data_IF_644644112416
#
_entry.id   IF_644644112416
#
_cell.length_a   1.000
_cell.length_b   1.000
_cell.length_c   1.000
_cell.angle_alpha   90.00
_cell.angle_beta   90.00
_cell.angle_gamma   90.00
#
_symmetry.space_group_name_H-M   'P 1'
#
loop_
_entity.id
_entity.type
_entity.pdbx_description
1 polymer ?
#
# COMPACT_ATOMS: atom_id res chain seq x y z
N UNK A 1 23.11 -10.53 24.87
CA UNK A 1 22.25 -11.12 24.29
C UNK A 1 21.23 -9.72 23.77
N UNK A 2 21.59 -8.95 22.90
CA UNK A 2 21.27 -7.96 22.55
C UNK A 2 19.35 -8.12 21.63
N UNK A 3 18.67 -8.43 22.86
CA UNK A 3 17.37 -8.02 22.26
C UNK A 3 17.31 -6.78 20.85
N UNK A 4 16.93 -7.41 19.74
CA UNK A 4 16.44 -6.61 18.65
C UNK A 4 15.06 -5.95 19.57
N UNK A 5 15.29 -4.40 19.56
CA UNK A 5 13.54 -4.03 19.87
C UNK A 5 12.93 -3.79 18.94
N UNK A 6 12.03 -5.14 18.97
CA UNK A 6 10.86 -5.07 18.60
C UNK A 6 9.82 -4.13 19.43
N UNK A 7 10.28 -2.76 19.25
CA UNK A 7 9.47 -1.18 19.58
C UNK A 7 7.90 -1.82 18.88
N UNK A 8 7.18 -3.03 18.58
CA UNK A 8 5.73 -2.87 18.32
C UNK A 8 5.33 -1.94 19.59
N UNK A 9 5.07 -0.92 18.86
CA UNK A 9 4.05 0.29 19.69
C UNK A 9 2.99 -0.31 20.57
N UNK A 10 3.21 -0.96 21.42
CA UNK A 10 1.96 -1.96 22.10
C UNK A 10 0.79 -2.05 21.86
N UNK A 11 0.48 -1.04 21.68
CA UNK A 11 -1.10 -0.31 21.32
C UNK A 11 -1.27 -0.46 19.57
N UNK A 12 -0.68 -0.42 19.02
CA UNK A 12 -0.91 -0.68 17.54
C UNK A 12 0.10 -1.92 16.71
N UNK A 13 -0.86 -3.14 16.80
CA UNK A 13 0.31 -3.92 16.02
C UNK A 13 0.41 -4.02 14.36
N UNK A 14 1.54 -3.81 14.17
CA UNK A 14 2.13 -4.06 12.55
C UNK A 14 1.03 -4.35 12.02
N UNK A 15 0.69 -5.86 11.45
CA UNK A 15 -0.36 -6.19 10.81
C UNK A 15 -1.47 -5.11 10.67
N UNK A 16 -2.38 -4.75 11.40
CA UNK A 16 -3.60 -4.06 11.82
C UNK A 16 -3.29 -2.69 10.96
N UNK A 17 -2.22 -2.50 11.29
CA UNK A 17 -1.55 -0.87 10.82
C UNK A 17 -2.13 -1.09 9.11
N UNK A 18 -1.62 -1.63 8.42
CA UNK A 18 -2.21 -1.65 6.54
C UNK A 18 -3.49 -1.73 6.46
N UNK A 19 -3.95 -2.98 7.52
CA UNK A 19 -6.07 -3.22 7.67
C UNK A 19 -6.26 -1.66 7.39
N UNK A 20 -6.03 -1.45 8.92
CA UNK A 20 -6.50 0.25 9.16
C UNK A 20 -6.58 1.38 8.57
N UNK A 21 -5.23 1.59 8.00
CA UNK A 21 -5.19 2.60 6.89
C UNK A 21 -5.88 2.25 5.68
N UNK A 22 -5.83 1.18 4.86
CA UNK A 22 -6.65 0.73 4.30
C UNK A 22 -8.02 0.95 4.36
N UNK A 23 -8.28 0.84 5.67
CA UNK A 23 -10.45 0.96 5.46
C UNK A 23 -10.14 2.42 5.32
N UNK A 24 -9.45 2.93 6.68
CA UNK A 24 -9.60 4.75 6.38
C UNK A 24 -9.91 5.25 4.80
N UNK A 25 -8.54 4.96 4.03
CA UNK A 25 -9.07 5.33 2.89
C UNK A 25 -10.37 4.97 2.17
N UNK A 26 -10.81 3.90 2.07
CA UNK A 26 -12.27 3.36 1.40
C UNK A 26 -13.36 4.57 2.35
N UNK A 27 -13.04 4.85 3.58
CA UNK A 27 -14.16 5.80 3.72
C UNK A 27 -13.78 7.13 3.58
N UNK A 28 -12.44 7.61 2.78
CA UNK A 28 -12.36 8.83 2.62
C UNK A 28 -12.81 8.73 0.95
N UNK A 29 -12.44 7.82 0.04
CA UNK A 29 -12.74 7.18 -0.94
C UNK A 29 -14.69 7.73 -0.95
N UNK A 30 -15.02 6.98 -0.38
CA UNK A 30 -17.01 7.33 -0.01
C UNK A 30 -17.50 8.51 0.09
N UNK A 31 -16.43 9.62 1.10
CA UNK A 31 -16.66 10.71 1.24
C UNK A 31 -16.62 11.63 0.05
N UNK A 32 -15.35 11.44 -0.50
CA UNK A 32 -15.29 11.94 -1.86
C UNK A 32 -16.33 11.90 -2.70
N UNK A 33 -16.22 10.53 -2.88
CA UNK A 33 -17.98 10.76 -4.10
C UNK A 33 -19.43 10.86 -3.54
N UNK A 34 -19.76 11.39 -2.32
CA UNK A 34 -20.86 11.87 -1.64
C UNK A 34 -20.40 13.50 -1.94
N UNK A 35 -19.37 13.99 -1.66
CA UNK A 35 -18.95 15.42 -1.78
C UNK A 35 -19.65 15.68 -3.21
N UNK A 36 -18.52 14.94 -4.28
CA UNK A 36 -18.84 15.18 -5.98
C UNK A 36 -20.70 15.22 -5.94
N UNK A 37 -20.91 14.01 -5.69
CA UNK A 37 -22.39 14.07 -5.96
C UNK A 37 -23.60 14.75 -5.04
N UNK A 38 -23.03 15.85 -4.12
CA UNK A 38 -23.91 16.89 -3.50
C UNK A 38 -23.19 17.95 -4.76
N UNK A 39 -22.26 17.90 -4.83
CA UNK A 39 -21.80 19.02 -5.65
C UNK A 39 -22.92 18.66 -7.66
N UNK A 40 -23.66 17.53 -7.47
CA UNK A 40 -24.12 17.42 -8.80
C UNK A 40 -23.26 17.41 -9.76
N UNK A 41 -22.20 16.68 -9.51
CA UNK A 41 -20.85 16.28 -10.87
C UNK A 41 -20.80 15.09 -11.08
N UNK A 42 -21.45 14.57 -12.41
CA UNK A 42 -21.65 13.41 -12.63
C UNK A 42 -20.79 12.34 -13.16
N UNK A 43 -19.82 12.18 -11.62
CA UNK A 43 -18.42 11.20 -11.24
C UNK A 43 -18.61 9.53 -11.97
N UNK A 44 -19.84 8.97 -12.67
CA UNK A 44 -19.80 7.84 -13.25
C UNK A 44 -19.16 8.21 -14.91
N UNK A 45 -19.48 9.23 -15.90
CA UNK A 45 -19.11 9.79 -16.74
C UNK A 45 -17.33 10.42 -16.94
N UNK A 46 -17.32 11.06 -15.64
CA UNK A 46 -16.01 11.34 -15.12
C UNK A 46 -15.09 10.19 -14.76
N UNK A 47 -14.54 9.59 -14.25
CA UNK A 47 -14.45 7.87 -13.45
C UNK A 47 -13.87 7.39 -15.10
N UNK A 48 -15.11 6.90 -15.89
CA UNK A 48 -14.63 5.79 -16.97
C UNK A 48 -16.00 6.10 -17.91
N UNK A 49 -15.41 7.13 -19.13
CA UNK A 49 -16.55 7.60 -20.69
C UNK A 49 -17.30 6.42 -21.02
N UNK A 50 -17.30 5.02 -20.82
CA UNK A 50 -18.03 3.88 -21.13
C UNK A 50 -18.62 3.46 -19.96
N UNK A 51 -18.82 3.83 -18.90
CA UNK A 51 -19.54 3.39 -17.58
C UNK A 51 -20.42 3.75 -17.35
N UNK A 52 -21.88 3.83 -18.28
CA UNK A 52 -23.01 4.56 -17.65
C UNK A 52 -23.71 4.28 -16.43
N UNK A 53 -23.21 3.04 -15.56
CA UNK A 53 -23.25 3.16 -13.98
C UNK A 53 -23.14 3.80 -13.32
N UNK A 54 -23.91 4.53 -12.15
CA UNK A 54 -23.73 5.06 -11.17
C UNK A 54 -22.62 4.14 -9.86
N UNK A 55 -21.28 4.90 -9.65
CA UNK A 55 -20.77 4.31 -8.83
C UNK A 55 -21.42 5.01 -7.21
N UNK A 56 -22.12 4.42 -6.12
CA UNK A 56 -22.94 4.30 -5.18
C UNK A 56 -21.73 4.44 -4.15
N UNK A 57 -21.52 5.95 -3.63
CA UNK A 57 -20.87 6.10 -2.33
C UNK A 57 -22.13 5.24 -1.20
N UNK A 58 -22.81 5.17 -1.02
CA UNK A 58 -23.56 4.13 -0.37
C UNK A 58 -22.82 2.74 -0.18
N UNK A 59 -22.74 2.15 -1.05
CA UNK A 59 -22.17 1.08 -1.23
C UNK A 59 -20.51 0.64 -0.77
N UNK A 60 -20.26 1.85 -1.18
CA UNK A 60 -18.47 2.01 -0.94
C UNK A 60 -18.93 2.43 1.16
N UNK A 61 -19.78 2.90 1.23
CA UNK A 61 -20.05 3.09 2.91
C UNK A 61 -20.44 1.70 3.41
N UNK A 62 -21.15 0.72 2.68
CA UNK A 62 -21.44 -0.44 3.38
C UNK A 62 -20.19 -1.62 3.56
N UNK A 63 -19.03 -1.53 2.58
CA UNK A 63 -18.09 -2.10 2.28
C UNK A 63 -17.53 -1.63 3.26
N UNK A 64 -16.94 -0.63 3.51
CA UNK A 64 -16.08 0.32 4.55
C UNK A 64 -16.44 -0.44 6.50
N UNK A 65 -18.07 -0.22 6.26
CA UNK A 65 -18.60 -0.58 7.29
C UNK A 65 -18.53 -1.99 7.63
N UNK A 66 -18.88 -2.90 6.56
CA UNK A 66 -18.86 -4.59 6.29
C UNK A 66 -16.57 -4.75 7.15
N UNK A 67 -15.75 -4.08 6.27
CA UNK A 67 -14.21 -4.39 6.46
C UNK A 67 -13.91 -3.27 7.81
N UNK A 68 -14.59 -2.08 8.73
CA UNK A 68 -14.50 -1.78 9.82
C UNK A 68 -14.44 -2.63 11.14
N UNK A 69 -15.64 -3.00 11.06
CA UNK A 69 -16.74 -3.93 11.69
C UNK A 69 -15.63 -5.16 12.02
N UNK A 70 -15.40 -6.06 10.67
CA UNK A 70 -14.65 -7.45 10.79
C UNK A 70 -13.13 -7.36 11.14
N UNK A 71 -12.64 -6.08 11.06
CA UNK A 71 -11.13 -5.63 11.32
C UNK A 71 -10.98 -4.94 12.96
N UNK A 72 -12.15 -4.73 13.42
CA UNK A 72 -12.76 -4.08 14.79
C UNK A 72 -12.51 -5.30 15.52
N UNK A 73 -13.92 -6.05 15.02
CA UNK A 73 -13.90 -7.05 16.06
C UNK A 73 -12.44 -8.31 16.36
N UNK A 74 -12.10 -8.76 15.35
CA UNK A 74 -10.63 -9.22 15.44
C UNK A 74 -9.30 -8.49 15.90
N UNK A 75 -9.57 -7.24 16.01
CA UNK A 75 -8.55 -6.68 16.62
C UNK A 75 -8.71 -6.58 17.84
N UNK A 76 -9.88 -6.69 18.74
CA UNK A 76 -10.67 -6.23 20.18
C UNK A 76 -10.00 -8.23 20.15
N UNK A 77 -10.30 -8.83 19.65
CA UNK A 77 -10.26 -10.83 20.26
C UNK A 77 -8.82 -10.17 20.34
N UNK A 78 -7.85 -9.89 19.27
CA UNK A 78 -6.68 -10.53 19.53
C UNK A 78 -6.10 -9.37 20.85
N UNK A 79 -6.04 -8.19 21.16
CA UNK A 79 -5.87 -7.72 21.79
C UNK A 79 -6.42 -8.54 23.56
N UNK A 80 -7.74 -9.31 23.62
CA UNK A 80 -7.89 -9.85 24.57
C UNK A 80 -7.28 -11.44 25.08
N UNK A 81 -7.06 -12.07 23.92
CA UNK A 81 -5.89 -12.96 23.81
C UNK A 81 -4.22 -12.22 24.20
N UNK A 82 -3.71 -11.44 23.67
CA UNK A 82 -2.58 -11.38 23.73
C UNK A 82 -2.23 -10.78 24.79
N UNK A 83 -3.04 -9.88 25.84
CA UNK A 83 -3.45 -8.94 26.62
C UNK A 83 -1.64 -7.59 26.67
N UNK A 84 -1.53 -7.88 25.42
CA UNK A 84 -0.22 -6.89 25.39
C UNK A 84 1.15 -7.52 25.29
N UNK A 85 1.74 -9.00 25.69
CA UNK A 85 2.30 -9.85 25.98
C UNK A 85 3.35 -10.20 24.79
N UNK A 86 4.06 -9.52 24.23
CA UNK A 86 5.54 -9.73 23.34
C UNK A 86 5.06 -11.25 22.86
N UNK A 87 5.47 -12.53 23.93
CA UNK A 87 5.58 -13.60 23.39
C UNK A 87 3.74 -14.15 22.81
N UNK A 88 2.88 -13.66 23.43
CA UNK A 88 1.60 -14.18 22.91
C UNK A 88 0.94 -13.71 21.40
N UNK A 89 1.83 -12.17 21.59
CA UNK A 89 1.83 -11.65 20.26
C UNK A 89 2.18 -11.97 19.36
N UNK A 90 3.61 -13.03 18.87
CA UNK A 90 4.06 -14.04 18.23
C UNK A 90 3.29 -15.07 18.20
N UNK A 91 2.91 -15.69 19.15
CA UNK A 91 2.14 -17.18 19.22
C UNK A 91 1.15 -16.85 18.37
N UNK A 92 -0.20 -16.18 18.29
CA UNK A 92 -1.13 -15.83 18.04
C UNK A 92 -1.38 -15.18 16.84
N UNK A 93 -0.61 -14.80 15.94
CA UNK A 93 -0.09 -14.00 14.67
C UNK A 93 -1.39 -15.21 13.67
N UNK A 94 -1.58 -16.23 14.35
CA UNK A 94 -3.09 -16.96 13.19
C UNK A 94 -4.00 -16.02 13.38
N UNK A 95 -4.33 -15.31 14.33
CA UNK A 95 -5.56 -14.19 14.41
C UNK A 95 -5.47 -13.24 13.21
N UNK A 96 -4.57 -12.33 13.15
CA UNK A 96 -4.28 -11.09 11.97
C UNK A 96 -4.38 -12.28 10.92
N UNK A 97 -3.63 -13.05 10.63
CA UNK A 97 -3.43 -13.81 9.53
C UNK A 97 -5.16 -14.60 8.74
N UNK A 98 -6.30 -15.06 9.85
CA UNK A 98 -7.61 -15.15 9.51
C UNK A 98 -8.24 -13.81 9.02
N UNK A 99 -8.13 -12.64 9.48
CA UNK A 99 -8.32 -11.26 9.22
C UNK A 99 -7.82 -11.28 7.77
N UNK A 100 -6.67 -10.61 7.63
CA UNK A 100 -6.48 -10.54 6.07
C UNK A 100 -6.76 -11.89 4.92
N UNK A 101 -6.81 -13.26 5.58
CA UNK A 101 -7.51 -14.00 4.17
C UNK A 101 -8.94 -13.48 4.24
N UNK A 102 -9.87 -13.51 4.96
CA UNK A 102 -10.81 -13.40 4.66
C UNK A 102 -11.19 -11.73 4.14
N UNK A 103 -10.70 -10.46 4.66
CA UNK A 103 -10.79 -9.61 4.11
C UNK A 103 -10.15 -9.81 2.56
N UNK A 104 -9.08 -10.33 1.76
CA UNK A 104 -8.97 -10.56 0.65
C UNK A 104 -9.86 -11.76 -0.43
N UNK A 105 -10.55 -12.87 0.78
CA UNK A 105 -11.46 -13.63 0.19
C UNK A 105 -12.85 -12.37 -0.26
N UNK A 106 -13.00 -11.68 0.26
CA UNK A 106 -14.44 -10.49 1.10
C UNK A 106 -14.07 -9.72 -1.17
N UNK A 107 -12.71 -9.25 -1.08
CA UNK A 107 -12.26 -8.50 -2.22
C UNK A 107 -12.40 -9.14 -3.13
N UNK A 108 -11.85 -10.71 -3.47
CA UNK A 108 -11.82 -11.15 -4.55
C UNK A 108 -13.18 -12.23 -5.01
N UNK A 109 -13.97 -12.51 -4.13
CA UNK A 109 -15.36 -12.73 -4.41
C UNK A 109 -15.77 -13.01 -5.56
N UNK A 110 -16.33 -13.19 -6.49
CA UNK A 110 -17.00 -13.42 -7.56
C UNK A 110 -18.76 -13.65 -7.56
N UNK A 111 -18.88 -14.03 -6.24
CA UNK A 111 -20.60 -14.24 -5.71
C UNK A 111 -21.11 -12.56 -5.56
N UNK A 112 -22.65 -12.59 -5.95
CA UNK A 112 -23.38 -11.89 -5.22
C UNK A 112 -23.52 -11.05 -4.21
N UNK A 113 -22.73 -11.54 -3.02
CA UNK A 113 -22.53 -10.89 -2.06
C UNK A 113 -21.76 -9.65 -1.92
N UNK A 114 -21.44 -8.54 -0.70
CA UNK A 114 -20.84 -7.97 -0.25
C UNK A 114 -20.76 -6.65 -1.23
N UNK A 115 -21.73 -6.36 -2.41
CA UNK A 115 -21.36 -5.34 -3.28
C UNK A 115 -20.61 -5.64 -4.52
N UNK A 116 -20.53 -6.82 -5.18
CA UNK A 116 -20.32 -7.20 -5.74
C UNK A 116 -19.62 -6.29 -7.08
N UNK A 117 -20.54 -5.57 -7.72
CA UNK A 117 -20.33 -4.18 -8.62
C UNK A 117 -19.12 -3.82 -8.03
N UNK A 118 -19.05 -2.82 -7.13
CA UNK A 118 -17.53 -2.58 -6.61
C UNK A 118 -16.58 -2.65 -6.56
N UNK A 119 -16.60 -3.99 -6.06
CA UNK A 119 -15.53 -4.73 -5.77
C UNK A 119 -14.53 -5.08 -6.97
N UNK A 120 -15.78 -5.92 -8.13
CA UNK A 120 -15.74 -5.98 -9.63
C UNK A 120 -14.84 -4.51 -10.55
N UNK A 121 -14.93 -3.67 -10.48
CA UNK A 121 -14.75 -2.39 -10.34
C UNK A 121 -13.09 -1.81 -10.47
N UNK A 122 -13.21 -1.95 -8.61
CA UNK A 122 -11.95 -2.08 -8.23
C UNK A 122 -10.60 -3.10 -8.53
N UNK A 123 -11.16 -4.21 -8.89
CA UNK A 123 -10.34 -5.16 -9.35
C UNK A 123 -9.84 -4.97 -10.45
N UNK A 124 -10.90 -4.65 -11.39
CA UNK A 124 -10.89 -4.48 -12.84
C UNK A 124 -10.00 -3.49 -13.06
N UNK A 125 -9.73 -1.88 -12.26
CA UNK A 125 -8.33 -0.98 -12.16
C UNK A 125 -7.82 -1.73 -11.88
N UNK A 126 -7.43 -2.02 -10.93
CA UNK A 126 -5.97 -2.53 -10.32
C UNK A 126 -5.27 -3.51 -11.36
N UNK A 127 -6.26 -4.25 -12.25
CA UNK A 127 -5.74 -4.96 -12.82
C UNK A 127 -5.22 -4.05 -14.44
N UNK A 128 -6.12 -3.33 -14.28
CA UNK A 128 -5.44 -2.25 -15.98
C UNK A 128 -4.68 -1.43 -15.11
N UNK A 129 -4.20 -0.82 -14.15
CA UNK A 129 -3.23 -0.12 -13.86
C UNK A 129 -1.82 -0.77 -13.96
N UNK A 130 -1.84 -2.09 -13.41
CA UNK A 130 -0.55 -2.85 -13.24
C UNK A 130 -0.44 -3.59 -14.57
N UNK A 131 -1.16 -4.13 -15.26
CA UNK A 131 -0.75 -5.13 -16.84
C UNK A 131 -0.83 -3.98 -17.85
N UNK A 132 -2.07 -3.24 -17.95
CA UNK A 132 -2.03 -2.50 -19.28
C UNK A 132 -0.93 -1.60 -20.17
N UNK A 133 -0.86 -1.06 -20.96
CA UNK A 133 0.00 -0.80 -21.25
C UNK A 133 -1.02 0.42 -22.76
N UNK A 134 -2.19 0.43 -22.27
CA UNK A 134 -3.12 1.21 -23.47
C UNK A 134 -2.49 2.73 -23.35
N UNK A 135 -2.80 3.63 -24.49
CA UNK A 135 -2.58 4.96 -24.02
C UNK A 135 -3.86 5.65 -23.77
N UNK A 136 -4.83 4.94 -23.82
CA UNK A 136 -6.36 5.29 -23.51
C UNK A 136 -6.50 5.10 -21.86
N UNK A 137 -5.96 6.02 -21.60
CA UNK A 137 -6.19 5.42 -19.66
C UNK A 137 -7.23 6.40 -18.92
N UNK A 138 -8.32 5.42 -18.63
CA UNK A 138 -9.82 6.19 -17.55
C UNK A 138 -9.35 6.79 -16.40
N UNK A 139 -9.68 7.93 -16.21
CA UNK A 139 -9.39 9.34 -15.16
C UNK A 139 -9.47 8.54 -13.77
N UNK A 140 -10.24 7.52 -13.49
CA UNK A 140 -10.31 6.33 -12.16
C UNK A 140 -9.32 5.76 -12.32
N UNK A 141 -8.42 5.40 -13.66
CA UNK A 141 -6.91 4.67 -13.14
C UNK A 141 -6.41 5.45 -12.92
N UNK A 142 -6.20 7.08 -13.53
CA UNK A 142 -5.27 8.06 -12.68
C UNK A 142 -5.32 8.09 -11.27
N UNK A 143 -6.38 8.37 -10.73
CA UNK A 143 -6.80 8.70 -9.78
C UNK A 143 -6.74 7.61 -8.69
N UNK A 144 -6.55 5.85 -9.06
CA UNK A 144 -6.24 4.67 -8.18
C UNK A 144 -4.96 4.76 -7.88
N UNK A 145 -4.64 5.07 -9.37
CA UNK A 145 -2.82 4.93 -9.06
C UNK A 145 -2.47 5.86 -7.95
N UNK A 146 -3.02 7.59 -8.43
CA UNK A 146 -2.63 8.69 -7.50
C UNK A 146 -2.22 8.30 -5.88
N UNK A 147 -3.65 7.30 -5.61
CA UNK A 147 -3.99 7.38 -4.45
C UNK A 147 -3.06 6.32 -3.81
N UNK A 148 -2.77 5.14 -4.68
CA UNK A 148 -1.85 3.67 -4.60
C UNK A 148 -0.51 4.60 -3.82
N UNK A 149 -0.13 6.06 -4.67
CA UNK A 149 1.58 6.83 -4.42
C UNK A 149 1.36 6.92 -2.94
N UNK A 150 -0.08 7.76 -2.85
CA UNK A 150 0.05 8.08 -1.31
C UNK A 150 -0.11 6.55 -0.27
N UNK A 151 -0.02 5.62 -0.84
CA UNK A 151 -0.18 4.28 0.28
C UNK A 151 0.81 4.05 0.08
N UNK A 152 2.06 4.49 -0.35
CA UNK A 152 3.60 4.42 -0.87
C UNK A 152 4.37 3.16 0.39
N UNK A 153 4.07 4.15 1.81
CA UNK A 153 4.46 3.74 3.12
C UNK A 153 3.65 1.96 3.17
N UNK A 154 2.49 1.83 2.96
CA UNK A 154 1.49 0.60 3.44
C UNK A 154 1.94 -0.52 2.55
N UNK A 155 2.86 -0.19 1.56
CA UNK A 155 3.08 -1.17 0.66
C UNK A 155 4.22 -1.91 1.38
N UNK A 156 5.07 -1.20 1.60
CA UNK A 156 6.41 -1.23 2.54
C UNK A 156 6.16 -2.07 3.65
N UNK A 157 4.79 -1.35 4.53
CA UNK A 157 4.33 -1.87 6.07
C UNK A 157 3.67 -3.51 5.60
N UNK A 158 3.31 -3.47 3.97
CA UNK A 158 2.33 -5.00 4.29
C UNK A 158 3.54 -5.69 3.47
N UNK A 159 4.65 -5.87 2.79
CA UNK A 159 5.75 -6.90 3.05
C UNK A 159 6.29 -7.29 3.85
N UNK A 160 6.66 -6.07 5.53
CA UNK A 160 6.88 -6.71 6.94
C UNK A 160 6.14 -7.01 7.45
N UNK A 161 4.85 -7.35 7.18
CA UNK A 161 2.78 -8.09 7.56
C UNK A 161 3.39 -9.24 7.34
N UNK A 162 3.51 -9.34 6.06
CA UNK A 162 3.27 -11.14 5.34
C UNK A 162 4.77 -11.99 5.88
N UNK A 163 5.53 -11.14 6.10
CA UNK A 163 6.81 -11.80 6.79
C UNK A 163 6.66 -12.28 8.10
N UNK A 164 6.02 -11.22 9.00
CA UNK A 164 5.22 -12.13 10.15
C UNK A 164 4.08 -12.57 10.26
N UNK A 165 3.48 -12.91 9.40
CA UNK A 165 2.23 -13.25 9.68
C UNK A 165 1.85 -15.01 8.97
N UNK A 166 3.30 -14.81 7.94
CA UNK A 166 3.54 -16.45 7.17
C UNK A 166 5.16 -16.92 8.08
N UNK A 167 5.45 -16.60 8.90
CA UNK A 167 6.16 -17.45 9.97
C UNK A 167 7.67 -17.23 9.22
N UNK A 168 8.08 -16.25 7.80
CA UNK A 168 8.90 -15.77 7.02
C UNK A 168 10.08 -15.87 7.95
N UNK A 169 10.40 -15.83 9.91
CA UNK A 169 11.37 -15.19 10.23
C UNK A 169 12.07 -16.38 10.30
N UNK A 170 11.41 -17.83 10.85
CA UNK A 170 12.14 -18.44 11.06
C UNK A 170 13.59 -19.45 10.48
N UNK A 171 13.25 -18.86 8.92
CA UNK A 171 14.37 -19.53 7.99
C UNK A 171 15.13 -18.72 7.34
N UNK A 172 15.21 -17.33 7.98
CA UNK A 172 16.32 -16.66 7.06
C UNK A 172 17.19 -15.40 8.40
N UNK A 173 17.19 -16.08 9.88
CA UNK A 173 17.75 -15.37 10.88
C UNK A 173 19.47 -14.91 10.37
N UNK A 174 20.24 -15.24 9.15
CA UNK A 174 20.73 -14.90 8.58
C UNK A 174 21.20 -13.91 7.45
N UNK A 175 19.75 -13.41 7.16
CA UNK A 175 19.83 -12.30 5.99
C UNK A 175 19.22 -10.75 5.71
N UNK A 176 19.69 -10.06 6.94
CA UNK A 176 18.65 -9.39 7.40
C UNK A 176 18.68 -8.08 6.40
N UNK A 177 20.17 -8.11 5.46
CA UNK A 177 20.79 -7.08 4.65
C UNK A 177 19.69 -7.38 3.50
N UNK A 178 19.01 -7.99 3.06
CA UNK A 178 17.87 -7.96 2.18
C UNK A 178 16.32 -7.71 2.40
N UNK A 179 16.43 -7.51 3.77
CA UNK A 179 14.93 -6.91 4.01
C UNK A 179 15.06 -5.03 4.26
N UNK A 180 16.44 -4.51 3.98
CA UNK A 180 16.75 -3.13 3.47
C UNK A 180 16.25 -2.88 2.19
N UNK A 181 16.49 -4.09 1.22
CA UNK A 181 16.35 -4.03 0.28
C UNK A 181 15.04 -3.58 -0.52
N UNK A 182 14.11 -4.97 -0.06
CA UNK A 182 12.95 -5.39 -0.33
C UNK A 182 11.73 -4.98 -0.14
N UNK A 183 11.86 -4.43 1.12
CA UNK A 183 10.86 -3.21 1.85
C UNK A 183 10.70 -2.23 0.78
N UNK A 184 11.77 -1.46 0.63
CA UNK A 184 11.53 -0.13 -0.17
C UNK A 184 11.27 -0.65 -1.75
N UNK A 185 11.45 -1.90 -2.13
CA UNK A 185 11.35 -2.37 -3.30
C UNK A 185 9.16 -2.55 -3.55
N UNK A 186 8.77 -2.52 -2.11
CA UNK A 186 7.32 -3.14 -2.23
C UNK A 186 6.67 -1.35 -2.04
N UNK A 187 7.72 -0.63 -1.58
CA UNK A 187 7.54 1.25 -1.31
C UNK A 187 7.23 1.76 -2.75
N UNK A 188 8.34 1.16 -3.74
CA UNK A 188 8.51 1.86 -5.31
C UNK A 188 7.76 0.94 -6.24
N UNK A 189 6.44 0.13 -6.06
CA UNK A 189 5.48 -0.57 -6.36
C UNK A 189 4.55 0.71 -7.03
N UNK A 190 3.81 2.06 -6.71
CA UNK A 190 2.96 2.59 -6.68
C UNK A 190 3.74 3.60 -7.61
N UNK A 191 4.54 3.98 -7.30
CA UNK A 191 5.50 5.26 -7.85
C UNK A 191 5.63 4.35 -9.43
N UNK A 192 6.08 3.10 -9.54
CA UNK A 192 6.39 2.78 -10.81
C UNK A 192 5.17 2.57 -11.99
N UNK A 193 4.00 2.15 -11.00
CA UNK A 193 2.65 1.90 -11.70
C UNK A 193 2.36 3.54 -12.37
N UNK A 194 2.83 4.61 -11.45
CA UNK A 194 2.04 5.63 -12.13
C UNK A 194 3.43 6.36 -13.64
N UNK A 195 4.55 5.95 -12.97
CA UNK A 195 5.46 6.17 -14.44
C UNK A 195 5.15 5.58 -15.15
N UNK A 196 5.02 4.10 -14.68
CA UNK A 196 4.58 3.70 -16.71
C UNK A 196 3.31 4.20 -17.45
N UNK A 197 2.11 4.66 -16.48
CA UNK A 197 1.17 5.13 -16.96
C UNK A 197 1.56 6.15 -17.96
N UNK A 198 2.11 7.56 -17.39
CA UNK A 198 2.32 9.08 -17.70
C UNK A 198 3.57 8.10 -18.93
N UNK A 199 4.31 7.52 -18.60
CA UNK A 199 5.13 6.88 -19.99
C UNK A 199 3.99 6.75 -21.64
N UNK A 200 3.38 5.58 -21.08
CA UNK A 200 2.85 5.45 -21.80
C UNK A 200 1.99 6.05 -22.72
N UNK A 201 1.32 7.27 -21.98
CA UNK A 201 0.35 8.61 -22.79
C UNK A 201 0.81 9.42 -23.03
N UNK A 202 1.97 9.62 -22.75
CA UNK A 202 3.21 10.33 -23.44
C UNK A 202 3.66 9.16 -24.68
N UNK A 203 4.26 8.79 -24.82
CA UNK A 203 4.39 7.68 -26.34
C UNK A 203 3.21 7.75 -27.16
N UNK A 204 1.95 7.66 -26.44
CA UNK A 204 0.84 7.30 -27.01
C UNK A 204 0.55 8.44 -27.69
N UNK A 205 0.99 10.05 -27.34
CA UNK A 205 0.34 11.25 -27.96
C UNK A 205 1.56 11.59 -28.89
N UNK A 206 2.00 10.57 -29.53
CA UNK A 206 3.17 11.08 -30.66
C UNK A 206 4.32 11.47 -30.01
N UNK A 207 4.85 12.00 -28.76
CA UNK A 207 5.76 12.67 -28.25
C UNK A 207 5.23 14.06 -28.20
N UNK A 208 3.77 14.55 -28.36
CA UNK A 208 3.29 15.79 -28.59
C UNK A 208 2.90 16.38 -27.10
N UNK A 209 2.45 15.41 -26.42
CA UNK A 209 2.15 16.24 -24.92
C UNK A 209 3.27 16.01 -24.09
N UNK A 210 3.77 16.58 -23.67
CA UNK A 210 5.06 17.06 -22.78
C UNK A 210 4.19 17.21 -21.49
N UNK A 211 2.86 17.29 -20.62
CA UNK A 211 2.53 17.06 -19.60
C UNK A 211 2.82 15.65 -18.98
N UNK A 212 2.57 14.80 -19.94
CA UNK A 212 2.64 13.23 -19.45
C UNK A 212 4.37 13.08 -19.36
N UNK A 213 5.10 13.88 -19.97
CA UNK A 213 6.76 13.54 -19.26
C UNK A 213 6.89 13.81 -18.17
N UNK A 214 6.76 15.56 -18.02
CA UNK A 214 6.63 15.67 -16.81
C UNK A 214 5.91 15.35 -15.87
N UNK A 215 5.06 14.59 -15.64
CA UNK A 215 4.05 13.70 -14.62
C UNK A 215 5.08 12.82 -14.82
N UNK A 216 5.68 11.70 -15.53
CA UNK A 216 6.34 11.00 -15.56
C UNK A 216 7.89 11.27 -14.46
N UNK A 217 8.25 12.35 -14.77
CA UNK A 217 9.91 12.41 -14.20
C UNK A 217 9.06 13.00 -12.90
N UNK A 218 7.88 13.76 -12.47
CA UNK A 218 7.19 13.83 -11.06
C UNK A 218 7.48 12.55 -10.27
N UNK A 219 6.88 11.52 -10.83
CA UNK A 219 7.41 10.24 -9.92
C UNK A 219 8.31 9.23 -10.06
N UNK A 220 8.97 9.68 -11.08
CA UNK A 220 10.45 9.55 -11.39
C UNK A 220 11.78 10.05 -10.22
N UNK A 221 11.20 11.05 -9.57
CA UNK A 221 12.04 11.42 -8.67
C UNK A 221 11.87 11.50 -7.29
N UNK A 222 10.71 9.98 -6.86
CA UNK A 222 10.42 9.29 -5.53
C UNK A 222 11.94 8.33 -5.77
N UNK A 223 12.35 7.51 -7.00
CA UNK A 223 13.21 6.48 -7.04
C UNK A 223 14.77 6.59 -5.83
N UNK A 224 15.37 7.86 -6.50
CA UNK A 224 16.51 8.24 -5.76
C UNK A 224 16.14 8.58 -4.02
N UNK A 225 15.25 8.93 -3.98
CA UNK A 225 15.13 9.37 -2.35
C UNK A 225 14.60 7.99 -1.67
N UNK A 226 14.00 7.14 -2.43
CA UNK A 226 13.75 5.65 -1.81
C UNK A 226 15.16 4.96 -2.03
N UNK A 227 16.03 5.02 -2.81
CA UNK A 227 17.14 4.21 -2.76
C UNK A 227 18.03 5.02 -1.95
N UNK A 228 18.58 6.47 -1.66
CA UNK A 228 18.98 6.80 -0.72
C UNK A 228 18.80 6.39 0.59
N UNK A 229 17.45 6.36 0.91
CA UNK A 229 16.61 5.92 2.32
C UNK A 229 17.31 4.16 2.65
N UNK A 230 17.51 3.68 1.60
CA UNK A 230 18.15 2.28 1.66
C UNK A 230 19.41 2.15 1.88
N UNK A 231 20.08 3.20 1.20
CA UNK A 231 21.82 3.40 1.17
C UNK A 231 21.84 3.81 3.07
N UNK A 232 21.19 4.37 3.41
CA UNK A 232 21.77 5.32 4.81
C UNK A 232 21.42 4.02 5.68
N UNK A 233 20.33 3.22 5.61
CA UNK A 233 19.74 2.07 6.74
C UNK A 233 20.96 1.24 6.33
N UNK A 234 21.22 0.67 5.24
CA UNK A 234 22.51 -0.40 4.77
C UNK A 234 23.48 0.07 5.63
N UNK A 235 23.81 0.98 5.86
CA UNK A 235 25.42 1.81 5.90
C UNK A 235 25.48 1.78 7.93
N UNK A 236 24.02 2.23 8.42
CA UNK A 236 24.03 2.20 9.59
C UNK A 236 23.61 0.54 10.57
N UNK A 237 23.27 -0.25 9.51
CA UNK A 237 23.63 -1.82 9.79
C UNK A 237 25.01 -2.35 9.87
N UNK A 238 25.93 -1.79 8.61
CA UNK A 238 27.36 -2.09 7.98
C UNK A 238 28.02 -1.54 9.54
N UNK A 239 27.80 -0.47 9.93
CA UNK A 239 28.33 0.71 10.74
C UNK A 239 28.16 -0.53 12.24
N UNK A 240 27.15 -0.72 12.77
CA UNK A 240 26.89 -1.86 13.74
C UNK A 240 27.67 -3.23 13.95
N UNK A 241 27.89 -3.91 12.68
CA UNK A 241 28.41 -5.42 12.61
C UNK A 241 29.85 -5.35 11.96
N UNK A 242 30.53 -4.40 11.15
CA UNK A 242 31.39 -4.13 11.53
C UNK A 242 32.15 -3.23 11.19
N UNK A 243 33.12 -3.53 12.37
CA UNK A 243 33.94 -1.57 13.05
C UNK A 243 34.70 -1.24 11.51
N UNK A 244 34.57 -1.25 10.47
CA UNK A 244 35.12 -0.88 9.20
C UNK A 244 34.75 0.29 8.99
N UNK A 245 35.85 0.66 8.59
CA UNK A 245 36.37 2.52 8.21
C UNK A 245 35.61 3.11 7.02
N UNK A 246 34.13 3.33 7.28
CA UNK A 246 33.46 4.36 5.82
C UNK A 246 34.04 5.05 5.54
N UNK A 247 34.70 5.51 4.12
CA UNK A 247 34.74 6.37 3.66
C UNK A 247 33.67 7.16 3.12
N UNK A 248 32.48 7.24 3.46
CA UNK A 248 31.18 8.29 3.61
C UNK A 248 30.93 8.35 4.48
N UNK A 249 31.41 9.27 5.53
CA UNK A 249 30.59 9.87 6.94
C UNK A 249 29.25 9.81 7.08
N UNK A 250 28.25 9.09 7.91
CA UNK A 250 26.99 8.99 8.35
C UNK A 250 26.82 10.64 8.49
N UNK A 251 27.05 11.91 8.82
CA UNK A 251 26.77 13.03 8.60
C UNK A 251 27.30 13.59 7.30
N UNK A 252 27.37 13.11 5.99
CA UNK A 252 27.46 13.34 4.92
C UNK A 252 26.13 12.94 4.19
N UNK A 253 25.79 11.78 4.34
CA UNK A 253 24.29 10.51 4.09
C UNK A 253 23.27 11.43 4.10
N UNK A 254 23.22 11.95 5.44
CA UNK A 254 22.34 12.54 6.69
C UNK A 254 22.26 14.19 6.28
N UNK A 255 23.00 14.54 5.02
CA UNK A 255 23.01 16.08 4.72
C UNK A 255 22.82 16.05 3.18
N UNK A 256 22.42 15.08 2.04
CA UNK A 256 21.96 14.64 1.19
C UNK A 256 20.40 14.69 0.97
N UNK A 257 19.66 15.25 2.04
CA UNK A 257 18.51 15.55 2.45
C UNK A 257 17.74 16.62 3.20
#
# INVERSE_FOLDING_TARGET
>A
MSTIEWNFSNTFPLPYRVLIISVIGLWAWGSNLQILSWLSIDVPHLLDKNNNTPSSHKAIYNLAFIFTSWIGLNLVIFWQVTGGVETEIIEWTSIPLVCYVIVFAIIICPFNCCRKKERMRFLRCIRRIVFSFSSDIPLADVIMADILTSFAKVFGDLYATGRILLHCDEVYVGNRGWNYIIAPLFTSIPYVIRFKQCMTEYIGSNRNDKRHLFNAFKYASAFPVILFSVLQKWYKYEALTAQSIVWISHSTLFRLW
#
